data_IF_036055177674
#
_entry.id   IF_036055177674
#
_cell.length_a   1.000
_cell.length_b   1.000
_cell.length_c   1.000
_cell.angle_alpha   90.00
_cell.angle_beta   90.00
_cell.angle_gamma   90.00
#
_symmetry.space_group_name_H-M   'P 1'
#
loop_
_entity.id
_entity.type
_entity.pdbx_description
1 polymer ?
#
# COMPACT_ATOMS: atom_id res chain seq x y z
N UNK A 1 8.98 15.69 -3.10
CA UNK A 1 7.84 15.80 -3.40
C UNK A 1 7.45 14.84 -3.29
N UNK A 2 6.96 14.33 -3.24
CA UNK A 2 6.66 14.10 -3.65
C UNK A 2 5.66 13.39 -2.30
N UNK A 3 5.87 13.76 -1.82
CA UNK A 3 5.42 13.48 -1.23
C UNK A 3 4.12 13.73 -1.06
N UNK A 4 3.76 13.93 -1.76
CA UNK A 4 2.37 14.62 -1.93
C UNK A 4 1.58 13.64 -1.64
N UNK A 5 1.73 12.55 -1.94
CA UNK A 5 1.03 11.53 -2.51
C UNK A 5 0.98 11.13 -1.05
N UNK A 6 1.93 11.08 -0.10
CA UNK A 6 1.60 10.89 1.08
C UNK A 6 0.62 11.57 1.18
N UNK A 7 0.66 12.93 0.80
CA UNK A 7 0.25 13.67 1.45
C UNK A 7 -0.91 13.41 0.99
N UNK A 8 -1.53 12.85 -0.19
CA UNK A 8 -2.65 12.87 -0.46
C UNK A 8 -3.14 11.78 0.39
N UNK A 9 -2.78 10.60 0.40
CA UNK A 9 -3.28 9.85 1.96
C UNK A 9 -3.52 10.48 2.63
N UNK A 10 -2.54 11.05 3.06
CA UNK A 10 -2.45 11.80 4.57
C UNK A 10 -2.86 12.88 4.08
N UNK A 11 -3.46 13.17 3.29
CA UNK A 11 -4.00 14.75 3.30
C UNK A 11 -5.05 14.45 4.02
N UNK A 12 -5.64 13.07 3.85
CA UNK A 12 -6.89 12.92 4.39
C UNK A 12 -6.61 12.94 5.89
N UNK A 13 -5.26 12.88 6.26
CA UNK A 13 -5.24 12.88 7.60
C UNK A 13 -4.81 13.66 7.86
N UNK A 14 -4.46 14.69 7.45
CA UNK A 14 -3.85 15.60 8.06
C UNK A 14 -4.53 16.19 8.92
N UNK A 15 -4.95 16.27 9.01
CA UNK A 15 -5.04 16.73 9.77
C UNK A 15 -4.45 16.23 10.75
N UNK A 16 -3.47 16.73 10.94
CA UNK A 16 -3.22 16.60 11.75
C UNK A 16 -2.42 16.32 12.37
N UNK A 17 -2.98 16.81 13.01
CA UNK A 17 -2.35 17.04 13.71
C UNK A 17 -1.58 15.83 13.85
N UNK A 18 -2.18 15.36 13.58
CA UNK A 18 -1.50 14.35 13.91
C UNK A 18 -0.45 14.71 13.05
N UNK A 19 -0.02 15.61 13.00
CA UNK A 19 1.46 15.64 12.34
C UNK A 19 2.42 15.39 13.37
N UNK A 20 2.29 15.41 14.79
CA UNK A 20 3.32 15.04 15.02
C UNK A 20 3.33 13.80 15.12
N UNK A 21 2.63 13.15 14.91
CA UNK A 21 2.35 11.23 14.96
C UNK A 21 2.98 11.02 14.09
N UNK A 22 2.94 12.05 12.98
CA UNK A 22 3.29 11.76 11.24
C UNK A 22 5.15 10.84 12.11
N UNK A 23 5.36 11.53 12.66
CA UNK A 23 7.45 11.18 13.43
C UNK A 23 6.86 10.07 13.56
N UNK A 24 5.86 9.05 14.19
CA UNK A 24 6.08 7.91 14.67
C UNK A 24 5.83 6.65 13.92
N UNK A 25 5.48 7.31 12.72
CA UNK A 25 5.82 6.16 11.55
C UNK A 25 6.39 5.46 11.34
N UNK A 26 6.09 3.51 11.71
CA UNK A 26 7.10 2.97 11.57
C UNK A 26 8.21 2.65 10.56
N UNK A 27 7.12 3.22 8.87
CA UNK A 27 7.15 2.44 8.01
C UNK A 27 6.34 2.94 6.84
N UNK A 28 6.67 4.42 6.63
CA UNK A 28 6.08 5.84 5.82
C UNK A 28 5.94 5.03 4.04
N UNK A 29 4.60 5.07 4.00
CA UNK A 29 4.60 4.73 2.93
C UNK A 29 4.61 5.36 1.75
N UNK A 30 4.89 4.99 0.44
CA UNK A 30 5.20 5.88 -0.76
C UNK A 30 4.98 4.87 -1.88
N UNK A 31 4.67 5.47 -2.70
CA UNK A 31 4.01 4.65 -4.15
C UNK A 31 5.51 4.03 -4.59
N UNK A 32 5.46 3.24 -5.76
CA UNK A 32 6.11 2.63 -6.84
C UNK A 32 5.90 4.03 -7.34
N UNK A 33 7.09 4.16 -8.38
CA UNK A 33 7.02 5.10 -9.57
C UNK A 33 7.65 4.06 -10.75
N UNK A 34 7.06 4.25 -11.81
CA UNK A 34 7.74 3.74 -13.29
C UNK A 34 8.70 4.55 -13.78
N UNK A 35 9.36 4.13 -14.47
CA UNK A 35 10.35 5.23 -15.44
C UNK A 35 9.68 6.35 -16.02
N UNK A 36 8.67 5.90 -16.51
CA UNK A 36 7.70 6.94 -16.96
C UNK A 36 7.21 7.99 -16.19
N UNK A 37 7.29 7.98 -14.94
CA UNK A 37 6.65 8.76 -13.63
C UNK A 37 5.50 8.33 -13.31
N UNK A 38 5.39 7.05 -13.82
CA UNK A 38 3.14 6.82 -13.45
C UNK A 38 3.57 6.29 -11.96
N UNK A 39 2.17 6.27 -11.41
CA UNK A 39 2.27 5.62 -9.98
C UNK A 39 1.06 4.68 -9.91
N UNK A 40 1.46 3.44 -10.41
CA UNK A 40 0.19 2.33 -10.55
C UNK A 40 -1.14 2.04 -9.39
N UNK A 41 -0.51 2.08 -8.53
CA UNK A 41 -1.45 2.19 -7.19
C UNK A 41 -2.13 3.09 -6.85
N UNK A 42 -1.20 4.52 -7.13
CA UNK A 42 -2.07 5.41 -6.97
C UNK A 42 -3.27 5.79 -7.90
N UNK A 43 -3.03 5.40 -8.81
CA UNK A 43 -4.36 5.48 -9.98
C UNK A 43 -5.01 4.84 -9.63
N UNK A 44 -4.67 3.19 -9.52
CA UNK A 44 -5.85 2.43 -8.87
C UNK A 44 -6.58 3.13 -7.84
N UNK A 45 -5.98 3.43 -6.90
CA UNK A 45 -7.13 3.80 -5.52
C UNK A 45 -7.37 5.18 -6.16
N UNK A 46 -7.38 6.08 -6.92
CA UNK A 46 -8.14 7.42 -6.99
C UNK A 46 -9.11 6.53 -8.00
N UNK A 47 -9.11 5.52 -8.90
CA UNK A 47 -10.16 5.17 -9.72
C UNK A 47 -11.21 4.07 -8.90
N UNK A 48 -10.85 3.87 -7.60
CA UNK A 48 -12.01 2.89 -6.80
C UNK A 48 -13.42 3.97 -6.13
N UNK A 49 -14.42 3.37 -5.79
CA UNK A 49 -15.14 4.11 -4.95
C UNK A 49 -14.64 4.64 -4.07
N UNK A 50 -15.75 5.97 -3.41
CA UNK A 50 -14.53 6.62 -1.87
C UNK A 50 -14.16 5.62 -0.87
N UNK A 51 -15.53 4.56 -0.45
CA UNK A 51 -15.67 3.98 0.33
C UNK A 51 -14.46 2.59 0.31
N UNK A 52 -14.38 2.35 -0.27
CA UNK A 52 -13.27 1.19 -0.92
C UNK A 52 -11.86 1.78 -0.64
N UNK A 53 -11.90 3.10 -1.25
CA UNK A 53 -10.47 3.66 -1.08
C UNK A 53 -9.88 3.99 0.32
N UNK A 54 -11.20 4.94 0.76
CA UNK A 54 -11.48 4.87 2.10
C UNK A 54 -10.77 3.44 2.99
N UNK A 55 -11.19 2.50 3.13
CA UNK A 55 -11.11 1.86 3.90
C UNK A 55 -9.32 0.90 3.68
N UNK A 56 -9.21 1.22 2.00
CA UNK A 56 -7.66 1.00 1.93
C UNK A 56 -6.90 1.56 2.63
N UNK A 57 -6.91 3.38 2.45
CA UNK A 57 -6.17 4.10 3.01
C UNK A 57 -5.95 3.71 4.67
N UNK A 58 -6.93 3.67 5.07
CA UNK A 58 -6.85 3.00 6.50
C UNK A 58 -5.84 2.52 6.82
N UNK A 59 -6.50 0.89 6.37
CA UNK A 59 -5.88 -0.61 6.58
C UNK A 59 -4.14 0.24 6.41
N UNK A 60 -3.93 1.01 5.38
CA UNK A 60 -2.23 1.26 4.99
C UNK A 60 -1.69 2.15 6.03
N UNK A 61 -2.42 3.29 6.47
CA UNK A 61 -2.22 3.33 7.48
C UNK A 61 -2.07 2.93 9.04
N UNK A 62 -2.59 2.13 9.02
CA UNK A 62 -2.56 1.04 10.25
C UNK A 62 -1.32 0.51 10.38
N UNK A 63 -0.95 -0.15 8.96
CA UNK A 63 0.39 -0.90 8.68
C UNK A 63 1.59 0.60 9.05
N UNK A 64 1.62 1.43 8.26
CA UNK A 64 2.81 2.81 8.30
C UNK A 64 3.39 2.79 9.92
N UNK A 65 1.82 2.44 10.63
CA UNK A 65 2.29 2.92 12.34
C UNK A 65 2.54 1.78 13.03
N UNK A 66 2.21 0.55 12.62
CA UNK A 66 2.67 -0.59 13.54
C UNK A 66 3.42 -1.61 13.17
N UNK A 67 3.85 -1.31 12.13
CA UNK A 67 4.74 -2.31 11.36
C UNK A 67 6.23 -2.54 12.00
N UNK A 68 6.09 -4.25 12.45
CA UNK A 68 6.03 -4.89 11.82
C UNK A 68 4.50 -5.38 12.58
N UNK A 69 3.72 -5.84 11.56
CA UNK A 69 2.13 -6.63 11.81
C UNK A 69 2.28 -7.73 10.67
N UNK A 70 1.18 -8.81 11.58
CA UNK A 70 1.19 -9.92 10.96
C UNK A 70 -0.58 -9.99 10.24
N UNK A 71 -0.85 -10.81 10.15
CA UNK A 71 -2.21 -11.41 9.63
C UNK A 71 -3.02 -10.99 11.13
N UNK A 72 -4.05 -10.61 10.62
CA UNK A 72 -4.93 -10.80 9.31
C UNK A 72 -4.77 -9.70 8.34
N UNK A 73 -4.36 -8.26 8.85
CA UNK A 73 -4.05 -7.35 8.45
C UNK A 73 -2.53 -7.51 6.91
N UNK A 74 -1.63 -8.03 7.67
CA UNK A 74 -0.22 -8.13 6.43
C UNK A 74 0.04 -9.48 6.52
N UNK A 75 -0.13 -10.12 5.26
CA UNK A 75 0.28 -11.33 4.98
C UNK A 75 2.07 -11.20 4.48
N UNK A 76 2.53 -12.34 4.73
CA UNK A 76 4.04 -12.47 3.80
C UNK A 76 3.98 -12.98 2.53
N UNK A 77 4.43 -12.88 1.87
CA UNK A 77 3.86 -13.14 0.29
C UNK A 77 5.55 -14.01 -0.34
N UNK A 78 6.55 -13.68 0.47
CA UNK A 78 7.85 -14.21 0.43
C UNK A 78 8.70 -13.17 -0.54
N UNK A 79 10.03 -13.42 -0.90
CA UNK A 79 10.47 -12.60 -1.75
C UNK A 79 10.96 -11.51 -1.29
N UNK A 80 10.41 -11.06 0.05
CA UNK A 80 10.33 -9.70 0.54
C UNK A 80 9.11 -8.75 0.01
N UNK A 81 8.03 -9.83 -0.31
CA UNK A 81 7.21 -8.63 -0.23
C UNK A 81 6.20 -8.99 0.57
N UNK A 82 5.48 -8.41 1.27
CA UNK A 82 4.20 -8.19 2.08
C UNK A 82 2.75 -7.56 1.19
N UNK A 83 1.71 -8.34 2.00
CA UNK A 83 0.27 -7.74 0.98
C UNK A 83 -0.10 -6.97 2.64
N UNK A 84 -1.43 -6.21 2.20
CA UNK A 84 -1.73 -5.43 2.99
C UNK A 84 -3.49 -5.80 1.96
N UNK A 85 -4.23 -6.39 3.03
CA UNK A 85 -5.17 -7.14 3.20
C UNK A 85 -6.27 -6.48 3.57
N UNK A 86 -7.56 -5.70 2.90
CA UNK A 86 -8.48 -5.17 3.21
C UNK A 86 -10.20 -5.41 2.80
N UNK A 87 -10.90 -5.58 3.97
CA UNK A 87 -12.31 -6.41 3.85
C UNK A 87 -13.27 -5.48 3.41
N UNK A 88 -13.73 -5.71 2.25
CA UNK A 88 -14.81 -4.28 1.33
C UNK A 88 -15.82 -5.27 1.60
N UNK A 89 -17.08 -4.64 1.22
CA UNK A 89 -18.23 -4.78 1.19
C UNK A 89 -18.29 -6.04 -0.12
N UNK A 90 -19.38 -6.78 -0.19
CA UNK A 90 -19.77 -8.11 -0.55
C UNK A 90 -18.58 -8.97 -0.72
N UNK A 91 -17.95 -9.00 0.21
CA UNK A 91 -16.88 -9.85 0.37
C UNK A 91 -15.42 -9.60 -0.46
N UNK A 92 -15.59 -8.72 -1.03
CA UNK A 92 -14.55 -8.34 -1.70
C UNK A 92 -13.15 -8.47 -0.82
N UNK A 93 -11.73 -8.73 -1.19
CA UNK A 93 -10.88 -8.38 -0.36
C UNK A 93 -9.96 -7.17 -1.73
N UNK A 94 -9.68 -6.06 -0.87
CA UNK A 94 -8.57 -5.53 -1.46
C UNK A 94 -6.76 -5.78 -1.46
N UNK A 95 -6.03 -6.18 -2.30
CA UNK A 95 -4.81 -6.50 -1.26
C UNK A 95 -3.75 -5.40 -1.98
N UNK A 96 -2.84 -5.05 -1.41
CA UNK A 96 -2.01 -4.07 -1.99
C UNK A 96 -0.59 -4.46 -1.19
N UNK A 97 0.07 -5.04 -2.67
CA UNK A 97 1.51 -5.96 -2.74
C UNK A 97 2.85 -4.89 -2.45
N UNK A 98 3.67 -4.53 -0.96
CA UNK A 98 4.40 -3.78 -0.76
C UNK A 98 6.01 -4.44 -0.80
N UNK A 99 6.71 -3.67 -0.43
CA UNK A 99 7.79 -4.21 -0.04
C UNK A 99 8.61 -3.23 0.96
N UNK A 100 9.56 -3.38 1.98
CA UNK A 100 10.27 -2.76 2.60
C UNK A 100 10.93 -2.15 1.94
N UNK A 101 11.60 -0.77 1.94
CA UNK A 101 13.10 -0.41 1.46
C UNK A 101 13.20 0.47 1.72
N UNK A 102 14.30 1.19 2.05
CA UNK A 102 14.88 2.30 2.97
C UNK A 102 14.18 2.45 3.78
N UNK A 103 13.77 2.19 4.78
CA UNK A 103 12.47 2.48 5.84
C UNK A 103 11.54 3.03 5.05
N UNK A 104 11.13 2.78 4.17
CA UNK A 104 9.50 2.95 3.43
C UNK A 104 8.91 1.55 2.73
N UNK A 105 7.55 1.56 2.84
CA UNK A 105 7.03 0.45 2.44
C UNK A 105 6.44 1.48 1.15
N UNK A 106 7.05 0.51 0.21
CA UNK A 106 7.07 0.76 -1.89
C UNK A 106 5.62 -0.03 -1.52
N UNK A 107 4.56 0.51 -2.01
CA UNK A 107 3.55 0.18 -2.54
C UNK A 107 3.89 -0.27 -3.98
N UNK A 108 3.47 -2.06 -4.54
CA UNK A 108 3.56 -1.87 -5.73
C UNK A 108 2.90 -2.55 -6.63
N UNK A 109 1.59 -3.25 -5.93
CA UNK A 109 0.67 -3.09 -6.66
C UNK A 109 -0.72 -3.60 -5.97
N UNK A 110 -1.90 -3.00 -6.91
CA UNK A 110 -2.92 -3.01 -5.91
C UNK A 110 -3.85 -3.96 -6.69
N UNK A 111 -5.07 -4.82 -6.18
CA UNK A 111 -5.76 -5.52 -6.98
C UNK A 111 -7.13 -5.92 -6.06
N UNK A 112 -8.28 -6.09 -6.56
CA UNK A 112 -9.16 -6.63 -5.84
C UNK A 112 -9.88 -8.04 -6.30
N UNK A 113 -9.93 -8.87 -5.38
CA UNK A 113 -10.51 -9.95 -5.36
C UNK A 113 -11.85 -10.78 -4.38
N UNK A 114 -11.92 -11.38 -4.40
CA UNK A 114 -12.57 -12.59 -3.48
C UNK A 114 -12.01 -13.70 -3.15
N UNK A 115 -11.03 -13.99 -4.26
CA UNK A 115 -10.32 -15.66 -3.39
C UNK A 115 -9.10 -14.98 -2.34
N UNK A 116 -8.89 -16.16 -1.73
CA UNK A 116 -8.07 -15.91 -1.04
C UNK A 116 -6.73 -15.79 -0.98
N UNK A 117 -6.14 -16.69 -2.25
CA UNK A 117 -4.61 -16.57 -2.49
C UNK A 117 -4.50 -15.24 -3.66
N UNK A 118 -3.00 -15.10 -3.65
CA UNK A 118 -2.78 -13.92 -4.27
C UNK A 118 -2.24 -14.86 -6.08
N UNK A 119 -2.97 -13.97 -6.54
CA UNK A 119 -2.68 -14.93 -8.24
C UNK A 119 -0.99 -14.67 -8.63
N UNK A 120 -0.54 -15.81 -8.91
CA UNK A 120 0.89 -15.60 -9.73
C UNK A 120 1.03 -14.39 -10.61
N UNK A 121 0.11 -14.15 -11.41
CA UNK A 121 1.05 -12.52 -12.24
C UNK A 121 0.61 -11.87 -11.52
N UNK A 122 0.13 -11.37 -10.32
CA UNK A 122 0.11 -10.09 -9.48
C UNK A 122 1.46 -10.88 -8.88
N UNK A 123 2.00 -11.74 -8.17
CA UNK A 123 2.91 -11.38 -7.65
C UNK A 123 4.38 -11.05 -8.72
N UNK A 124 3.96 -11.79 -9.70
CA UNK A 124 5.28 -11.61 -10.30
C UNK A 124 5.21 -9.97 -11.23
N UNK A 125 4.34 -9.05 -11.27
CA UNK A 125 4.13 -8.26 -11.48
C UNK A 125 4.61 -7.37 -9.85
N UNK A 126 4.46 -7.54 -9.17
CA UNK A 126 4.98 -6.96 -7.90
C UNK A 126 6.36 -6.80 -8.01
N UNK A 127 7.18 -8.29 -8.18
CA UNK A 127 8.38 -8.78 -7.97
C UNK A 127 9.46 -7.74 -9.17
N UNK A 128 8.51 -7.63 -10.20
CA UNK A 128 9.44 -6.97 -11.15
C UNK A 128 9.44 -5.58 -11.34
N UNK A 129 8.39 -5.20 -10.46
CA UNK A 129 8.15 -3.53 -10.22
C UNK A 129 9.20 -3.45 -8.58
N UNK A 130 9.14 -4.14 -8.11
CA UNK A 130 10.21 -4.25 -6.75
C UNK A 130 11.91 -4.16 -7.00
N UNK A 131 12.03 -5.01 -8.32
CA UNK A 131 13.84 -4.73 -8.60
C UNK A 131 13.42 -3.56 -9.64
N UNK A 132 12.72 -3.19 -10.42
CA UNK A 132 12.82 -1.87 -10.71
C UNK A 132 12.99 -0.64 -10.13
N UNK A 133 11.93 -0.54 -9.17
CA UNK A 133 12.21 0.59 -7.91
C UNK A 133 13.02 0.25 -6.97
N UNK A 134 13.47 -0.79 -6.83
CA UNK A 134 14.54 -0.86 -5.62
C UNK A 134 16.12 -0.39 -6.08
N UNK A 135 16.50 -0.13 -7.49
CA UNK A 135 17.31 0.39 -8.15
C UNK A 135 18.14 1.29 -7.59
#
# INVERSE_FOLDING_TARGET
MGRPFLGTLTACIKNDTFSMNSGLKRLPARFYQSDAGREPVREWLKALAPEDRKTIGEDIKDVEFAWPIGMPLVRSLGNGLWEVRSSLSGGRIARVIFTEEKGAMVLLHGFIKKTRTTPKRDLDLALKRKKEGGA
#
